data_IF_748791768997
#
_entry.id   IF_748791768997
#
_cell.length_a   1.000
_cell.length_b   1.000
_cell.length_c   1.000
_cell.angle_alpha   90.00
_cell.angle_beta   90.00
_cell.angle_gamma   90.00
#
_symmetry.space_group_name_H-M   'P 1'
#
loop_
_entity.id
_entity.type
_entity.pdbx_description
1 polymer ?
#
# COMPACT_ATOMS: atom_id res chain seq x y z
N UNK A 1 -8.39 14.67 21.51
CA UNK A 1 -8.04 13.55 20.36
C UNK A 1 -8.72 13.99 19.37
N UNK A 2 -7.89 14.25 17.87
CA UNK A 2 -8.63 14.52 16.65
C UNK A 2 -9.95 13.54 16.71
N UNK A 3 -10.98 13.76 16.34
CA UNK A 3 -11.83 12.88 16.37
C UNK A 3 -11.54 12.40 14.83
N UNK A 4 -11.38 13.15 13.34
CA UNK A 4 -11.38 13.34 12.35
C UNK A 4 -9.65 12.76 11.68
N UNK A 5 -9.75 11.60 11.53
CA UNK A 5 -8.68 10.98 10.69
C UNK A 5 -8.23 11.52 8.97
N UNK A 6 -9.33 12.37 8.63
CA UNK A 6 -8.97 13.54 7.84
C UNK A 6 -8.36 14.28 7.74
N UNK A 7 -8.96 15.21 8.93
CA UNK A 7 -8.00 16.54 9.17
C UNK A 7 -7.16 16.23 9.91
N UNK A 8 -6.82 15.20 10.90
CA UNK A 8 -5.21 14.89 11.35
C UNK A 8 -4.40 14.50 10.01
N UNK A 9 -4.53 13.85 9.32
CA UNK A 9 -3.83 13.70 7.64
C UNK A 9 -3.25 15.09 7.13
N UNK A 10 -4.53 15.89 7.20
CA UNK A 10 -3.76 17.57 6.65
C UNK A 10 -3.10 18.35 7.72
N UNK A 11 -3.44 17.75 9.19
CA UNK A 11 -2.34 18.68 9.66
C UNK A 11 -1.15 18.42 9.82
N UNK A 12 -0.68 16.83 9.55
CA UNK A 12 0.48 15.95 9.84
C UNK A 12 1.17 15.87 8.88
N UNK A 13 0.78 15.94 7.64
CA UNK A 13 1.13 15.80 6.19
C UNK A 13 2.82 16.54 6.10
N UNK A 14 3.20 17.42 6.76
CA UNK A 14 4.52 18.46 6.36
C UNK A 14 5.07 18.27 7.49
N UNK A 15 4.96 17.18 8.20
CA UNK A 15 5.55 17.04 10.05
C UNK A 15 6.12 15.84 9.49
N UNK A 16 7.72 15.22 9.21
CA UNK A 16 8.05 14.23 9.07
C UNK A 16 8.25 13.25 10.24
N UNK A 17 8.40 13.58 11.59
CA UNK A 17 8.28 12.90 12.53
C UNK A 17 6.57 12.44 13.22
N UNK A 18 5.62 13.86 12.71
CA UNK A 18 4.00 13.18 12.91
C UNK A 18 3.82 12.40 11.83
N UNK A 19 4.43 12.66 10.70
CA UNK A 19 3.89 11.31 9.83
C UNK A 19 4.87 9.77 10.03
N UNK A 20 6.13 9.74 10.33
CA UNK A 20 6.68 8.50 10.76
C UNK A 20 5.71 7.70 12.13
N UNK A 21 4.96 8.42 12.91
CA UNK A 21 4.77 8.13 14.07
C UNK A 21 3.01 7.61 13.52
N UNK A 22 2.61 8.59 12.48
CA UNK A 22 1.30 7.69 12.38
C UNK A 22 1.34 6.45 11.49
N UNK A 23 2.19 6.60 10.59
CA UNK A 23 2.45 5.49 10.05
C UNK A 23 2.73 4.07 10.64
N UNK A 24 3.69 4.67 11.62
CA UNK A 24 3.92 3.63 12.63
C UNK A 24 2.72 3.03 13.30
N UNK A 25 1.58 3.88 14.09
CA UNK A 25 0.36 3.45 14.35
C UNK A 25 -0.66 2.46 13.56
N UNK A 26 -0.59 3.13 12.27
CA UNK A 26 -1.54 2.49 11.42
C UNK A 26 -1.09 0.88 10.41
N UNK A 27 0.43 0.62 11.09
CA UNK A 27 1.12 -0.76 10.06
C UNK A 27 0.18 -2.12 10.31
N UNK A 28 -0.64 -2.05 11.23
CA UNK A 28 -1.77 -2.99 11.33
C UNK A 28 -2.74 -3.27 10.40
N UNK A 29 -3.09 -2.13 10.05
CA UNK A 29 -4.09 -2.08 8.90
C UNK A 29 -3.59 -2.06 7.52
N UNK A 30 -1.88 -1.59 7.62
CA UNK A 30 -1.13 -1.94 5.84
C UNK A 30 -1.41 -3.05 6.32
N UNK A 31 -0.65 -3.93 6.93
CA UNK A 31 -0.54 -5.82 7.04
C UNK A 31 -1.70 -6.39 7.05
N UNK A 32 -2.57 -6.02 7.82
CA UNK A 32 -3.99 -6.32 7.08
C UNK A 32 -4.69 -6.20 5.67
N UNK A 33 -4.49 -4.95 5.28
CA UNK A 33 -4.64 -4.62 3.70
C UNK A 33 -3.98 -5.36 2.83
N UNK A 34 -2.96 -6.02 3.06
CA UNK A 34 -2.07 -6.78 1.93
C UNK A 34 -2.19 -8.38 2.56
N UNK A 35 -2.77 -8.40 3.44
CA UNK A 35 -2.73 -10.19 3.52
C UNK A 35 -4.13 -10.20 2.74
N UNK A 36 -4.92 -9.08 2.87
CA UNK A 36 -6.26 -9.40 2.16
C UNK A 36 -5.94 -8.96 0.95
N UNK A 37 -5.38 -8.52 0.24
CA UNK A 37 -5.04 -8.31 -1.30
C UNK A 37 -4.03 -9.21 -1.76
N UNK A 38 -3.39 -10.12 -1.34
CA UNK A 38 -2.33 -11.08 -1.74
C UNK A 38 -2.98 -12.11 -1.19
N UNK A 39 -3.82 -13.00 -0.86
CA UNK A 39 -4.87 -13.60 -0.24
C UNK A 39 -3.81 -14.61 0.54
N UNK A 40 -2.20 -14.12 1.21
CA UNK A 40 -1.54 -14.73 1.90
C UNK A 40 -1.45 -13.98 3.24
N UNK A 41 -0.62 -14.28 4.30
CA UNK A 41 0.24 -13.86 5.33
C UNK A 41 1.49 -12.84 4.85
N UNK A 42 1.80 -11.81 4.68
CA UNK A 42 3.15 -10.94 4.80
C UNK A 42 4.12 -11.27 5.54
N UNK A 43 5.22 -11.46 5.04
CA UNK A 43 6.21 -11.21 5.94
C UNK A 43 6.79 -9.84 5.90
N UNK A 44 6.52 -9.07 7.41
CA UNK A 44 7.31 -7.81 7.32
C UNK A 44 8.57 -7.36 7.13
N UNK A 45 9.83 -8.78 7.08
CA UNK A 45 10.84 -8.43 7.39
C UNK A 45 11.30 -8.83 6.07
N UNK A 46 10.56 -9.79 5.17
CA UNK A 46 11.23 -10.15 3.51
C UNK A 46 10.27 -9.85 2.75
N UNK A 47 9.38 -9.33 2.71
CA UNK A 47 8.42 -9.60 1.68
C UNK A 47 8.63 -8.14 1.02
N UNK A 48 8.59 -7.80 -0.11
CA UNK A 48 8.90 -6.56 -0.75
C UNK A 48 7.43 -5.78 -0.70
N UNK A 49 6.78 -6.48 -0.59
CA UNK A 49 5.00 -6.05 -0.89
C UNK A 49 5.07 -5.53 0.38
N UNK A 50 5.44 -5.54 1.27
CA UNK A 50 5.49 -4.96 2.53
C UNK A 50 6.19 -3.36 2.46
N UNK A 51 7.38 -3.32 2.35
CA UNK A 51 8.20 -2.49 2.13
C UNK A 51 6.97 -1.34 0.69
N UNK A 52 6.87 -1.73 -0.23
CA UNK A 52 5.94 -1.01 -1.30
C UNK A 52 4.77 -0.28 -0.88
N UNK A 53 4.10 -0.99 0.17
CA UNK A 53 2.50 -0.89 0.76
C UNK A 53 3.22 0.35 2.25
N UNK A 54 4.36 0.09 2.56
CA UNK A 54 4.41 1.65 3.61
C UNK A 54 4.85 2.30 2.34
N UNK A 55 5.94 2.59 1.77
CA UNK A 55 5.69 3.33 0.61
C UNK A 55 4.76 4.47 0.24
N UNK A 56 4.19 3.57 -0.52
CA UNK A 56 2.59 4.05 -1.41
C UNK A 56 2.17 4.40 -0.08
N UNK A 57 1.83 4.12 1.43
CA UNK A 57 0.67 4.73 2.70
C UNK A 57 1.66 6.12 2.36
N UNK A 58 2.61 6.53 2.96
CA UNK A 58 3.84 7.58 2.84
C UNK A 58 3.83 8.37 1.95
N UNK A 59 3.50 8.24 0.71
CA UNK A 59 2.73 8.60 -0.50
C UNK A 59 1.18 9.47 -0.27
N UNK A 60 0.51 8.38 0.15
CA UNK A 60 -0.80 9.07 0.29
C UNK A 60 -1.01 10.13 1.34
N UNK A 61 -0.33 10.17 2.46
CA UNK A 61 -0.14 11.02 3.40
C UNK A 61 0.42 12.44 2.57
N UNK A 62 1.28 12.46 2.13
CA UNK A 62 1.86 13.63 1.63
C UNK A 62 0.98 14.16 0.42
N UNK A 63 0.38 13.52 -0.19
CA UNK A 63 -0.66 13.86 -1.55
C UNK A 63 -2.15 13.73 -1.52
N UNK A 64 -2.83 13.88 -0.15
CA UNK A 64 -3.77 13.79 0.43
C UNK A 64 -4.60 14.48 0.20
N UNK A 65 -5.78 15.00 -0.21
CA UNK A 65 -6.19 16.47 -0.21
C UNK A 65 -8.28 15.51 0.32
N UNK A 66 -7.95 16.69 1.50
CA UNK A 66 -9.68 15.75 2.03
C UNK A 66 -10.87 16.49 1.18
N UNK A 67 -11.01 16.91 0.13
CA UNK A 67 -12.09 17.28 -0.41
C UNK A 67 -12.28 15.74 -1.54
N UNK A 68 -11.79 15.36 -2.07
CA UNK A 68 -11.61 14.13 -2.47
C UNK A 68 -12.10 12.86 -1.90
N UNK A 69 -12.06 12.99 -0.85
CA UNK A 69 -13.05 11.82 -0.03
C UNK A 69 -11.97 11.28 1.54
N UNK A 70 -12.56 10.12 1.44
CA UNK A 70 -11.41 9.47 2.89
C UNK A 70 -10.14 9.06 2.51
N UNK A 71 -9.30 9.37 3.42
CA UNK A 71 -7.94 8.97 3.15
C UNK A 71 -7.61 7.82 3.37
N UNK A 72 -8.64 6.82 4.13
CA UNK A 72 -8.08 5.32 4.11
C UNK A 72 -8.27 4.58 2.77
N UNK A 73 -9.86 4.89 2.08
CA UNK A 73 -9.92 4.73 1.00
C UNK A 73 -9.32 5.13 -0.55
N UNK A 74 -8.55 6.64 -0.17
CA UNK A 74 -7.92 6.79 -0.97
C UNK A 74 -6.08 6.21 -0.55
N UNK A 75 -5.85 5.75 0.42
CA UNK A 75 -4.48 5.06 0.56
C UNK A 75 -4.73 3.84 0.61
N UNK A 76 -5.75 3.35 0.63
CA UNK A 76 -5.75 1.73 0.35
C UNK A 76 -5.79 1.64 -1.72
N UNK A 77 -6.22 2.19 -2.14
CA UNK A 77 -6.08 2.55 -3.63
C UNK A 77 -4.71 2.56 -4.00
N UNK A 78 -3.97 3.77 -3.39
CA UNK A 78 -2.57 3.84 -4.14
C UNK A 78 -2.12 2.26 -3.56
N UNK A 79 -2.02 2.13 -2.68
CA UNK A 79 -1.48 0.37 -1.82
C UNK A 79 -1.34 -0.69 -2.96
N UNK A 80 -2.80 -0.65 -3.19
CA UNK A 80 -3.38 -1.78 -4.19
C UNK A 80 -2.72 -1.43 -5.71
N UNK A 81 -3.01 -0.14 -5.93
CA UNK A 81 -2.21 -0.10 -7.62
C UNK A 81 -0.64 -0.17 -7.52
N UNK A 82 -0.01 0.38 -6.37
CA UNK A 82 1.36 -0.02 -6.42
C UNK A 82 1.68 -1.26 -6.26
N UNK A 83 1.30 -2.41 -5.52
CA UNK A 83 1.09 -3.66 -5.84
C UNK A 83 0.99 -4.32 -6.82
N UNK A 84 -0.06 -3.90 -7.46
CA UNK A 84 -0.05 -4.11 -8.73
C UNK A 84 0.97 -4.02 -10.24
N UNK A 85 1.45 -2.82 -9.77
CA UNK A 85 2.34 -1.99 -10.80
C UNK A 85 4.01 -3.00 -10.62
N UNK A 86 4.22 -3.11 -9.19
CA UNK A 86 5.15 -4.45 -8.99
C UNK A 86 4.85 -5.86 -9.37
N UNK A 87 3.86 -6.66 -9.26
CA UNK A 87 3.77 -8.35 -10.17
C UNK A 87 3.78 -7.89 -11.77
N UNK A 88 3.53 -6.16 -11.99
CA UNK A 88 3.22 -6.59 -13.62
C UNK A 88 4.57 -6.37 -13.98
N UNK A 89 5.27 -5.52 -13.12
CA UNK A 89 6.98 -5.47 -13.68
C UNK A 89 7.77 -6.94 -13.60
N UNK A 90 7.56 -7.68 -12.46
CA UNK A 90 8.13 -8.94 -11.78
C UNK A 90 7.63 -9.69 -12.98
N UNK A 91 6.79 -9.73 -13.60
CA UNK A 91 5.88 -10.81 -14.92
C UNK A 91 6.77 -10.54 -16.02
N UNK A 92 7.08 -8.81 -16.22
CA UNK A 92 7.75 -8.62 -17.51
C UNK A 92 9.31 -8.64 -17.37
N UNK A 93 9.48 -8.90 -16.10
CA UNK A 93 10.95 -9.83 -16.10
C UNK A 93 11.51 -11.38 -15.78
N UNK A 94 10.17 -12.04 -15.96
CA UNK A 94 9.94 -13.43 -15.69
C UNK A 94 9.91 -14.01 -16.81
N UNK A 95 8.64 -13.51 -18.07
CA UNK A 95 8.59 -13.43 -19.10
C UNK A 95 10.21 -13.55 -19.80
N UNK A 96 10.85 -12.51 -19.97
CA UNK A 96 12.28 -12.41 -20.05
C UNK A 96 12.85 -13.60 -19.67
N UNK A 97 13.12 -14.37 -18.24
CA UNK A 97 13.86 -15.60 -18.16
C UNK A 97 13.23 -16.63 -18.11
N UNK A 98 11.55 -16.81 -18.23
CA UNK A 98 11.37 -18.33 -18.56
C UNK A 98 10.24 -18.38 -19.20
N UNK A 99 9.61 -19.17 -20.37
CA UNK A 99 8.92 -19.96 -20.90
C UNK A 99 8.42 -21.34 -19.94
N UNK A 100 7.31 -21.13 -19.40
CA UNK A 100 6.35 -22.41 -18.67
C UNK A 100 6.11 -21.44 -17.54
N UNK A 101 4.94 -20.89 -16.82
CA UNK A 101 4.34 -21.01 -15.58
C UNK A 101 2.78 -19.96 -15.63
N UNK A 102 2.49 -20.56 -16.93
CA UNK A 102 0.95 -18.82 -17.04
C UNK A 102 -0.16 -18.83 -16.54
N UNK A 103 -0.68 -19.50 -15.80
CA UNK A 103 -2.17 -19.48 -15.78
C UNK A 103 -2.73 -19.16 -14.51
N UNK A 104 -2.30 -19.34 -13.53
CA UNK A 104 -3.14 -19.31 -12.32
C UNK A 104 -3.15 -17.96 -11.16
N UNK A 105 -2.61 -17.60 -11.88
CA UNK A 105 -1.90 -16.11 -10.98
C UNK A 105 -2.66 -14.17 -11.58
N UNK A 106 -3.61 -14.66 -12.96
CA UNK A 106 -4.41 -13.77 -13.35
C UNK A 106 -5.74 -13.32 -12.15
N UNK A 107 -6.28 -14.58 -11.34
CA UNK A 107 -7.25 -13.96 -10.67
C UNK A 107 -7.31 -13.86 -9.24
N UNK A 108 -6.39 -13.92 -9.01
CA UNK A 108 -6.22 -13.38 -7.40
C UNK A 108 -6.11 -11.82 -6.95
N UNK A 109 -6.01 -10.78 -8.24
CA UNK A 109 -6.13 -10.05 -7.99
C UNK A 109 -7.71 -8.59 -8.64
N UNK A 110 -8.45 -9.62 -8.93
CA UNK A 110 -10.06 -9.40 -9.29
C UNK A 110 -11.34 -9.50 -8.00
#
# INVERSE_FOLDING_TARGET
MLENINEQVMIIKNDKERVSLFINEYKQFIIAYCNKSLKRYIDINNDDEYSIALMAFYESIKSYDISKGSFFSYAQRVIKFRLIDYYRKNKTLLNEKSIEEDKENKDKFF
#
